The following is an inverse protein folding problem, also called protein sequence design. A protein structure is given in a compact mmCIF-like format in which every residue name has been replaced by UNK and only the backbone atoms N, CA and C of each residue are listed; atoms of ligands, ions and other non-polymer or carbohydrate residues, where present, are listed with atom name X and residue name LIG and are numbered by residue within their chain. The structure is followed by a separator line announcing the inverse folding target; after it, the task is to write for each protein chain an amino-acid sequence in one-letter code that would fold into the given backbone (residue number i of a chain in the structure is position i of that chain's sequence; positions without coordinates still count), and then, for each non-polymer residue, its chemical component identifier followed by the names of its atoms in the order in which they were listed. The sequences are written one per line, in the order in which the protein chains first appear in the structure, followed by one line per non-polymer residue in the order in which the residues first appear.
data_IF_309133032621
#
_entry.id   IF_309133032621
#
_cell.length_a   1.000
_cell.length_b   1.000
_cell.length_c   1.000
_cell.angle_alpha   90.00
_cell.angle_beta   90.00
_cell.angle_gamma   90.00
#
_symmetry.space_group_name_H-M   'P 1'
#
loop_
_entity.id
_entity.type
_entity.pdbx_description
1 polymer ?
#
# COMPACT_ATOMS: atom_id res chain seq x y z
N UNK A 1 5.03 19.51 6.24
CA UNK A 1 3.80 18.33 7.49
C UNK A 1 3.60 19.20 8.58
N UNK A 2 2.45 19.27 8.58
CA UNK A 2 1.47 19.21 9.97
C UNK A 2 0.94 20.79 9.71
N UNK A 3 0.69 21.18 8.82
CA UNK A 3 -0.41 22.70 8.30
C UNK A 3 -0.89 22.01 7.28
N UNK A 4 -2.90 21.29 7.99
CA UNK A 4 -3.91 21.24 6.47
C UNK A 4 -4.15 21.97 5.26
N UNK A 5 -3.86 23.43 5.76
CA UNK A 5 -4.21 24.24 4.66
C UNK A 5 -2.99 24.19 3.30
N UNK A 6 -1.64 24.64 3.97
CA UNK A 6 -0.60 24.11 3.38
C UNK A 6 -0.68 23.11 2.21
N UNK A 7 -0.79 21.51 2.81
CA UNK A 7 -1.13 20.67 2.10
C UNK A 7 -2.36 20.44 1.22
N UNK A 8 -3.53 21.21 1.74
CA UNK A 8 -4.65 21.18 0.46
C UNK A 8 -4.19 21.98 -0.63
N UNK A 9 -2.99 23.31 -0.49
CA UNK A 9 -2.95 24.23 -1.53
C UNK A 9 -1.68 23.36 -2.48
N UNK A 10 -0.61 22.67 -1.82
CA UNK A 10 0.08 21.50 -2.80
C UNK A 10 -0.54 20.69 -3.31
N UNK A 11 -1.69 19.96 -2.37
CA UNK A 11 -2.29 18.70 -3.20
C UNK A 11 -3.30 19.61 -4.58
N UNK A 12 -4.06 20.93 -4.37
CA UNK A 12 -4.68 21.36 -5.47
C UNK A 12 -3.39 21.63 -6.65
N UNK A 13 -2.32 22.14 -6.35
CA UNK A 13 -1.60 22.57 -8.03
C UNK A 13 -0.74 21.41 -8.52
N UNK A 14 -0.79 20.34 -7.47
CA UNK A 14 -0.25 19.10 -8.47
C UNK A 14 -0.98 18.40 -9.38
N UNK A 15 -2.77 18.87 -9.07
CA UNK A 15 -3.23 18.34 -10.26
C UNK A 15 -4.24 16.54 -9.89
N UNK A 16 -4.70 15.93 -11.03
CA UNK A 16 -5.45 14.95 -10.84
C UNK A 16 -4.29 13.47 -10.37
N UNK A 17 -3.78 13.58 -9.85
CA UNK A 17 -2.26 12.25 -9.88
C UNK A 17 -3.34 11.34 -9.58
N UNK A 18 -4.63 11.00 -9.14
CA UNK A 18 -5.06 9.63 -9.29
C UNK A 18 -5.70 9.62 -10.59
N UNK A 19 -5.91 10.07 -11.06
CA UNK A 19 -6.12 9.76 -12.91
C UNK A 19 -5.10 9.90 -13.94
N UNK A 20 -3.94 10.18 -13.48
CA UNK A 20 -2.40 9.73 -13.70
C UNK A 20 -1.79 8.76 -13.41
N UNK A 21 -2.10 8.11 -12.54
CA UNK A 21 -1.82 6.86 -11.89
C UNK A 21 -2.93 6.18 -12.57
N UNK A 22 -3.66 6.00 -12.21
CA UNK A 22 -4.90 5.35 -12.72
C UNK A 22 -4.57 4.67 -14.20
N UNK A 23 -3.96 6.33 -15.29
CA UNK A 23 -3.54 5.95 -16.86
C UNK A 23 -2.39 5.41 -16.79
N UNK A 24 -1.38 5.11 -16.27
CA UNK A 24 0.34 4.44 -16.03
C UNK A 24 -0.55 3.41 -15.73
N UNK A 25 -1.13 2.37 -14.91
CA UNK A 25 -1.39 1.30 -14.53
C UNK A 25 -2.07 0.58 -15.68
N UNK A 26 -3.34 1.48 -16.38
CA UNK A 26 -4.42 1.36 -17.44
C UNK A 26 -3.07 0.66 -18.37
N UNK A 27 -2.27 1.59 -18.66
CA UNK A 27 -1.34 1.42 -19.83
C UNK A 27 -0.30 -0.21 -19.63
N UNK A 28 -0.14 -0.31 -18.48
CA UNK A 28 0.54 -1.29 -18.40
C UNK A 28 -0.19 -2.58 -18.80
N UNK A 29 -1.68 -3.09 -18.81
CA UNK A 29 -2.31 -3.64 -18.70
C UNK A 29 -2.27 -4.35 -20.41
N UNK A 30 -1.97 -3.11 -20.93
CA UNK A 30 -1.73 -3.23 -22.80
C UNK A 30 -0.11 -3.30 -23.39
N UNK A 31 0.77 -2.83 -22.32
CA UNK A 31 2.28 -2.89 -22.68
C UNK A 31 2.79 -4.07 -22.02
N UNK A 32 2.72 -4.58 -20.98
CA UNK A 32 3.54 -5.56 -20.00
C UNK A 32 2.97 -7.07 -20.95
N UNK A 33 4.07 -7.71 -21.03
CA UNK A 33 3.51 -9.13 -21.28
C UNK A 33 2.41 -10.05 -20.32
N UNK A 34 2.15 -10.91 -20.74
CA UNK A 34 0.93 -11.80 -19.75
C UNK A 34 1.59 -12.25 -18.51
N UNK A 35 3.05 -12.15 -18.62
CA UNK A 35 3.71 -12.91 -17.24
C UNK A 35 4.73 -11.86 -16.46
N UNK A 36 4.26 -10.61 -16.99
CA UNK A 36 5.12 -9.90 -16.28
C UNK A 36 4.84 -8.73 -15.01
N UNK A 37 5.21 -8.25 -13.94
CA UNK A 37 4.63 -7.91 -12.92
C UNK A 37 4.84 -6.65 -13.23
N UNK A 38 3.84 -5.84 -12.88
CA UNK A 38 3.73 -4.40 -12.53
C UNK A 38 3.76 -3.93 -11.19
N UNK A 39 4.60 -3.38 -10.23
CA UNK A 39 4.31 -2.76 -9.13
C UNK A 39 4.06 -1.66 -8.83
N UNK A 40 3.08 -1.69 -8.53
CA UNK A 40 2.84 0.14 -8.00
C UNK A 40 2.66 0.04 -6.38
N UNK A 41 3.51 1.04 -6.15
CA UNK A 41 4.08 1.50 -4.31
C UNK A 41 3.40 2.77 -4.32
N UNK A 42 2.50 2.98 -3.13
CA UNK A 42 2.03 4.14 -2.84
C UNK A 42 1.73 4.07 -0.99
N UNK A 43 2.10 5.38 -0.79
CA UNK A 43 1.56 5.46 1.01
C UNK A 43 0.44 5.44 1.28
N UNK A 44 -0.88 6.03 0.33
CA UNK A 44 -2.01 6.49 0.59
C UNK A 44 -2.89 5.09 -0.26
N UNK A 45 -2.20 3.81 -0.46
CA UNK A 45 -2.40 2.92 -2.15
C UNK A 45 -4.29 2.71 -1.29
N UNK A 46 -4.17 1.96 -0.77
CA UNK A 46 -5.97 1.59 -0.03
C UNK A 46 -6.89 3.19 -0.02
N UNK A 47 -6.48 3.71 1.03
CA UNK A 47 -7.25 5.35 0.55
C UNK A 47 -7.68 6.37 -0.83
N UNK A 48 -6.90 6.11 -1.63
CA UNK A 48 -6.78 6.86 -2.96
C UNK A 48 -7.76 5.76 -4.02
N UNK A 49 -7.92 4.55 -3.84
CA UNK A 49 -8.98 3.49 -4.34
C UNK A 49 -8.03 3.20 -5.54
N UNK A 50 -6.47 2.94 -5.44
CA UNK A 50 -5.73 2.35 -6.47
C UNK A 50 -5.78 0.44 -6.48
N UNK A 51 -6.13 0.29 -5.33
CA UNK A 51 -6.31 -1.41 -5.54
C UNK A 51 -7.44 -1.87 -6.67
N UNK A 52 -8.27 -1.16 -7.06
CA UNK A 52 -9.54 -0.76 -7.83
C UNK A 52 -8.74 -1.52 -8.84
N UNK A 53 -7.28 -1.12 -9.62
CA UNK A 53 -6.59 -1.56 -10.59
C UNK A 53 -5.65 -2.68 -10.45
N UNK A 54 -5.33 -3.09 -9.43
CA UNK A 54 -4.68 -3.89 -9.20
C UNK A 54 -5.10 -5.41 -8.98
N UNK A 55 -4.52 -6.53 -9.86
CA UNK A 55 -4.92 -7.94 -9.30
C UNK A 55 -4.61 -8.68 -7.83
N UNK A 56 -3.90 -8.02 -7.55
CA UNK A 56 -3.25 -8.41 -5.89
C UNK A 56 -2.90 -7.21 -5.39
N UNK A 57 -3.14 -7.24 -3.73
CA UNK A 57 -2.86 -6.11 -2.90
C UNK A 57 -1.94 -6.52 -1.95
N UNK A 58 -1.18 -6.35 -1.92
CA UNK A 58 0.55 -6.18 -0.36
C UNK A 58 0.46 -5.39 0.74
N UNK A 59 0.29 -5.59 1.74
CA UNK A 59 0.61 -4.45 3.19
C UNK A 59 1.88 -5.24 3.69
N UNK A 60 2.78 -4.40 3.28
CA UNK A 60 4.42 -4.36 4.56
C UNK A 60 3.85 -3.61 5.67
N UNK A 61 3.66 -4.06 6.68
CA UNK A 61 3.96 -3.80 8.12
C UNK A 61 5.09 -4.15 9.29
N UNK A 62 5.05 -3.51 10.49
CA UNK A 62 6.43 -3.41 10.86
C UNK A 62 5.73 -3.06 12.07
N UNK A 63 6.16 -3.82 13.69
CA UNK A 63 5.42 -3.66 15.01
C UNK A 63 6.28 -1.99 15.43
N UNK A 64 5.15 -1.44 16.21
CA UNK A 64 5.48 0.24 16.64
C UNK A 64 6.98 0.53 16.85
N UNK A 65 7.09 -0.64 18.01
CA UNK A 65 8.84 -0.52 18.96
C UNK A 65 9.92 -0.08 17.72
N UNK A 66 9.57 -1.58 16.65
CA UNK A 66 10.94 -1.52 15.49
C UNK A 66 10.67 0.00 14.84
N UNK A 67 9.65 0.04 14.39
CA UNK A 67 9.62 1.21 13.06
C UNK A 67 10.29 2.42 14.12
N UNK A 68 9.64 2.46 15.03
CA UNK A 68 10.19 3.91 16.23
C UNK A 68 11.72 3.82 16.18
N UNK A 69 12.06 2.75 16.23
CA UNK A 69 13.68 2.20 16.25
C UNK A 69 14.38 2.59 15.34
N UNK A 70 14.09 2.05 13.90
CA UNK A 70 14.17 2.33 12.66
C UNK A 70 14.06 3.46 12.24
N UNK A 71 12.81 4.59 12.78
CA UNK A 71 12.83 5.67 12.43
C UNK A 71 13.90 6.67 12.97
N UNK A 72 14.59 6.57 14.41
CA UNK A 72 15.16 7.12 15.40
C UNK A 72 16.22 6.74 14.66
N UNK A 73 17.04 5.96 14.04
CA UNK A 73 18.39 5.38 13.50
C UNK A 73 18.76 6.07 12.51
N UNK A 74 17.64 5.92 11.52
CA UNK A 74 17.43 6.36 10.33
C UNK A 74 17.85 8.30 10.10
N UNK A 75 16.91 8.47 11.05
CA UNK A 75 16.60 10.22 10.31
C UNK A 75 17.36 10.65 11.87
N UNK A 76 18.20 10.39 13.31
CA UNK A 76 18.34 10.95 14.30
C UNK A 76 17.65 11.49 14.60
N UNK A 77 16.29 11.33 15.15
CA UNK A 77 15.01 11.76 16.26
C UNK A 77 15.22 11.19 17.42
N UNK A 78 14.77 12.16 17.95
CA UNK A 78 14.24 11.20 19.35
C UNK A 78 13.16 10.99 19.54
N UNK A 79 13.45 10.31 20.80
CA UNK A 79 11.67 9.30 21.13
C UNK A 79 10.22 9.69 20.78
N UNK A 80 10.07 11.21 20.99
CA UNK A 80 8.89 11.49 21.07
C UNK A 80 8.75 12.07 19.89
N UNK A 81 9.37 12.60 18.64
CA UNK A 81 9.26 13.23 17.52
C UNK A 81 9.19 11.81 16.63
N UNK A 82 9.65 11.00 16.89
CA UNK A 82 9.56 9.25 16.27
C UNK A 82 8.15 8.86 16.75
N UNK A 83 7.93 8.55 17.67
CA UNK A 83 6.37 8.22 18.04
C UNK A 83 5.25 9.61 17.61
N UNK A 84 5.68 11.00 17.88
CA UNK A 84 4.68 11.56 16.84
C UNK A 84 4.37 11.29 15.67
N UNK A 85 5.41 11.15 14.69
CA UNK A 85 5.25 10.97 13.16
C UNK A 85 5.16 9.69 13.14
N UNK A 86 5.29 8.50 13.83
CA UNK A 86 4.43 7.27 14.19
C UNK A 86 2.63 7.39 14.02
N UNK A 87 2.51 8.32 15.35
CA UNK A 87 1.08 8.58 15.57
C UNK A 87 0.35 9.37 14.78
N UNK A 88 0.97 10.21 13.94
CA UNK A 88 0.06 10.83 12.59
C UNK A 88 -0.14 10.11 11.29
N UNK A 89 0.62 8.51 11.30
CA UNK A 89 0.37 8.02 10.63
C UNK A 89 -0.71 7.36 10.41
N UNK A 90 -1.95 6.80 9.71
CA UNK A 90 -2.52 5.50 9.59
C UNK A 90 -2.20 4.00 10.16
N UNK A 91 -3.28 3.94 11.28
CA UNK A 91 -2.36 2.87 11.13
C UNK A 91 -2.93 1.28 10.25
N UNK A 92 -1.64 0.51 10.44
CA UNK A 92 -1.85 -0.38 9.26
C UNK A 92 -2.92 -1.25 9.11
N UNK A 93 -3.54 -1.69 10.48
CA UNK A 93 -4.18 -2.68 11.06
C UNK A 93 -5.83 -1.86 10.34
N UNK A 94 -5.97 -0.25 10.36
CA UNK A 94 -7.04 -0.24 9.68
C UNK A 94 -7.06 -0.23 7.79
N UNK A 95 -5.99 -1.03 7.42
CA UNK A 95 -5.77 -1.02 6.15
C UNK A 95 -5.49 -2.91 5.95
N UNK A 96 -5.04 -3.30 6.69
CA UNK A 96 -5.51 -5.34 6.62
C UNK A 96 -6.59 -5.71 6.26
N UNK A 97 -8.13 -5.32 6.41
CA UNK A 97 -9.15 -5.85 6.15
C UNK A 97 -9.15 -5.51 4.23
N UNK A 98 -8.45 -4.77 3.95
CA UNK A 98 -8.11 -4.21 2.10
C UNK A 98 -7.79 -4.82 1.58
N UNK A 99 -6.82 -5.86 1.92
CA UNK A 99 -5.65 -6.38 1.40
C UNK A 99 -5.67 -7.67 1.56
N UNK A 100 -4.84 -8.12 0.35
CA UNK A 100 -4.66 -9.80 0.14
C UNK A 100 -4.22 -10.56 0.89
N UNK A 101 -2.66 -10.12 1.09
CA UNK A 101 -1.30 -10.34 1.97
C UNK A 101 -1.11 -9.45 2.99
N UNK A 102 -0.69 -9.39 4.08
CA UNK A 102 0.06 -8.98 5.29
C UNK A 102 1.24 -9.63 5.29
N UNK A 103 2.35 -8.71 5.36
CA UNK A 103 3.85 -8.74 5.85
C UNK A 103 4.44 -8.06 6.75
N UNK A 104 4.66 -8.75 8.02
CA UNK A 104 5.57 -7.83 9.00
C UNK A 104 6.75 -8.16 8.46
N UNK A 105 7.67 -7.11 8.40
CA UNK A 105 9.03 -6.59 8.16
C UNK A 105 9.56 -6.47 9.51
N UNK A 106 9.43 -7.49 10.61
CA UNK A 106 9.64 -7.51 11.75
C UNK A 106 11.52 -8.23 12.01
N UNK A 107 11.87 -8.55 10.96
CA UNK A 107 12.85 -9.50 11.13
C UNK A 107 14.30 -8.72 10.45
N UNK A 108 15.32 -9.53 9.77
CA UNK A 108 16.27 -8.80 9.10
C UNK A 108 15.88 -8.56 7.91
N UNK A 109 16.85 -7.53 6.80
CA UNK A 109 16.86 -7.89 5.29
C UNK A 109 16.93 -8.86 4.58
N UNK A 110 17.77 -10.05 4.73
CA UNK A 110 17.61 -11.33 4.58
C UNK A 110 16.13 -12.06 4.46
N UNK A 111 16.14 -12.00 5.99
CA UNK A 111 14.62 -12.64 6.30
C UNK A 111 13.17 -11.59 4.91
N UNK A 112 13.53 -10.85 5.13
CA UNK A 112 11.99 -10.23 3.97
C UNK A 112 12.32 -10.47 2.42
N UNK A 113 14.07 -10.58 2.17
CA UNK A 113 14.23 -10.69 0.60
C UNK A 113 13.58 -12.09 0.40
N UNK A 114 13.91 -13.13 1.45
CA UNK A 114 13.36 -15.16 0.95
C UNK A 114 11.73 -14.75 1.33
N UNK A 115 11.25 -14.04 1.82
CA UNK A 115 10.03 -13.84 2.24
C UNK A 115 9.34 -13.51 0.80
N UNK A 116 10.08 -12.32 0.20
CA UNK A 116 9.00 -12.03 -0.80
C UNK A 116 9.71 -13.02 -2.28
N UNK A 117 10.23 -12.67 -2.10
CA UNK A 117 10.69 -14.43 -3.24
C UNK A 117 9.94 -15.13 -3.27
N UNK A 118 9.58 -15.53 -2.18
CA UNK A 118 8.56 -16.63 -1.71
C UNK A 118 7.34 -16.35 -1.94
N UNK A 119 6.86 -15.73 -2.11
CA UNK A 119 5.51 -14.83 -2.20
C UNK A 119 4.97 -14.37 -3.30
N UNK A 120 6.32 -13.71 -4.13
CA UNK A 120 6.05 -13.43 -5.47
C UNK A 120 5.80 -14.84 -6.15
N UNK A 121 6.62 -15.83 -6.43
CA UNK A 121 6.76 -16.85 -6.77
C UNK A 121 5.63 -17.83 -6.68
N UNK A 122 5.02 -18.18 -5.36
CA UNK A 122 3.28 -18.57 -4.81
C UNK A 122 2.40 -17.82 -5.98
N UNK A 123 2.55 -16.10 -6.14
CA UNK A 123 1.23 -15.42 -6.57
C UNK A 123 1.64 -15.50 -8.24
N UNK A 124 2.75 -15.72 -8.81
CA UNK A 124 2.97 -15.90 -10.09
C UNK A 124 2.63 -17.19 -10.47
N UNK A 125 2.80 -18.08 -9.69
CA UNK A 125 2.58 -19.72 -9.77
C UNK A 125 0.66 -19.91 -9.82
N UNK A 126 0.37 -19.01 -8.93
CA UNK A 126 -1.45 -18.84 -8.49
C UNK A 126 -2.09 -18.13 -10.23
N UNK A 127 -1.12 -16.90 -10.84
CA UNK A 127 -2.01 -16.12 -11.45
C UNK A 127 -1.63 -17.33 -12.97
N UNK A 128 -0.70 -17.41 -13.36
CA UNK A 128 -0.34 -18.56 -14.18
C UNK A 128 -0.64 -19.92 -14.71
N UNK A 129 -1.56 -20.55 -13.39
CA UNK A 129 -2.20 -21.73 -13.50
C UNK A 129 -3.53 -21.07 -13.49
N UNK A 130 -4.38 -19.85 -13.63
CA UNK A 130 -6.03 -18.97 -13.20
C UNK A 130 -6.32 -19.22 -12.27
N UNK A 131 -5.71 -19.74 -10.46
CA UNK A 131 -5.86 -20.45 -9.66
C UNK A 131 -5.83 -18.76 -8.37
N UNK A 132 -5.38 -17.60 -8.73
CA UNK A 132 -4.97 -16.50 -8.22
C UNK A 132 -6.75 -16.06 -7.90
N UNK A 133 -7.04 -15.98 -6.20
CA UNK A 133 -8.15 -15.18 -5.92
C UNK A 133 -8.50 -14.08 -5.94
N UNK A 134 -9.61 -13.75 -6.27
CA UNK A 134 -10.16 -12.15 -7.01
C UNK A 134 -10.02 -11.14 -5.22
N UNK A 135 -8.92 -10.50 -5.34
CA UNK A 135 -8.12 -9.55 -4.19
C UNK A 135 -9.24 -8.94 -3.59
N UNK A 136 -9.33 -8.97 -2.28
CA UNK A 136 -10.44 -8.35 -1.27
C UNK A 136 -10.57 -6.98 -1.44
N UNK A 137 -9.69 -6.43 -2.30
CA UNK A 137 -10.09 -5.24 -1.92
C UNK A 137 -10.78 -4.58 -2.72
N UNK A 138 -11.54 -4.79 -3.61
CA UNK A 138 -13.11 -4.37 -4.11
C UNK A 138 -13.70 -4.74 -3.19
N UNK A 139 -14.13 -6.30 -2.97
CA UNK A 139 -15.21 -6.09 -1.76
C UNK A 139 -14.78 -5.42 -0.79
N UNK A 140 -14.05 -5.23 -0.22
CA UNK A 140 -13.87 -4.19 0.66
C UNK A 140 -14.35 -2.56 0.25
N UNK A 141 -13.99 -2.42 -0.68
CA UNK A 141 -13.83 -0.72 -1.14
C UNK A 141 -15.89 -0.30 -1.31
N UNK A 142 -16.19 -1.77 -2.37
CA UNK A 142 -17.54 -1.62 -2.61
C UNK A 142 -18.20 -1.38 -1.06
N UNK A 143 -17.91 -1.80 0.35
CA UNK A 143 -18.84 -2.14 1.23
C UNK A 143 -18.75 -0.77 2.04
N UNK A 144 -17.32 -0.02 1.33
CA UNK A 144 -17.35 1.37 2.20
C UNK A 144 -17.85 2.40 1.33
N UNK A 145 -17.88 2.10 0.08
CA UNK A 145 -18.14 3.58 -1.32
C UNK A 145 -20.21 3.44 -0.50
N UNK A 146 -20.64 2.15 -0.13
CA UNK A 146 -21.89 1.94 0.18
C UNK A 146 -22.61 2.55 1.29
N UNK A 147 -21.26 2.86 2.45
CA UNK A 147 -21.48 3.33 3.83
C UNK A 147 -21.33 4.95 3.99
N UNK A 148 -20.81 5.59 2.75
CA UNK A 148 -20.38 6.68 2.03
C UNK A 148 -21.68 7.75 1.59
N UNK A 149 -22.51 7.08 0.98
CA UNK A 149 -23.49 7.08 -0.05
C UNK A 149 -24.94 6.62 0.81
N UNK A 150 -24.67 6.40 2.04
CA UNK A 150 -26.68 6.28 2.90
C UNK A 150 -26.40 7.45 3.59
N UNK A 151 -27.68 8.14 3.36
CA UNK A 151 -28.21 9.19 3.92
C UNK A 151 -28.45 9.74 5.21
#
# INVERSE_FOLDING_TARGET
FGNAEEMARLTGAIGDIQAEVCGVIDSWRTSLSPNTIGLMEAVNFIEAGYGRFSDFTWLFAVDNKLAIQRLKDRNNLTTEMAEQRLSSQRAWQDREPAVDLVTLNNGSQEELIELVETEISRIRFQWTAGTLPPSKYMSWWNTREHKTNQP
#
